data_IF_584761051155
#
_entry.id   IF_584761051155
#
_cell.length_a   1.000
_cell.length_b   1.000
_cell.length_c   1.000
_cell.angle_alpha   90.00
_cell.angle_beta   90.00
_cell.angle_gamma   90.00
#
_symmetry.space_group_name_H-M   'P 1'
#
loop_
_entity.id
_entity.type
_entity.pdbx_description
1 polymer ?
#
# COMPACT_ATOMS: atom_id res chain seq x y z
N UNK A 1 -11.56 -1.17 -9.84
CA UNK A 1 -11.03 0.75 -9.72
C UNK A 1 -10.08 1.42 -9.86
N UNK A 2 -8.62 0.73 -10.13
CA UNK A 2 -7.24 1.49 -10.23
C UNK A 2 -7.07 2.25 -11.57
N UNK A 3 -7.99 1.25 -13.20
CA UNK A 3 -7.71 1.40 -13.70
C UNK A 3 -8.71 2.94 -13.94
N UNK A 4 -9.68 3.10 -13.88
CA UNK A 4 -10.42 4.33 -13.48
C UNK A 4 -9.44 5.83 -13.02
N UNK A 5 -8.73 5.14 -11.83
CA UNK A 5 -7.76 5.75 -11.06
C UNK A 5 -6.52 6.56 -12.01
N UNK A 6 -6.10 5.56 -12.76
CA UNK A 6 -4.97 5.15 -14.18
C UNK A 6 -5.70 6.44 -14.79
N UNK A 7 -6.49 6.53 -15.71
CA UNK A 7 -7.28 7.26 -16.60
C UNK A 7 -7.60 8.81 -16.03
N UNK A 8 -8.36 9.07 -15.30
CA UNK A 8 -8.66 10.41 -14.52
C UNK A 8 -7.94 11.25 -13.71
N UNK A 9 -6.77 10.18 -12.56
CA UNK A 9 -5.60 11.09 -12.40
C UNK A 9 -4.43 11.37 -12.89
N UNK A 10 -4.02 9.94 -13.52
CA UNK A 10 -2.69 10.13 -13.76
C UNK A 10 -2.61 10.33 -15.45
N UNK A 11 -3.75 10.16 -16.57
CA UNK A 11 -4.18 10.26 -17.59
C UNK A 11 -3.11 9.27 -18.47
N UNK A 12 -3.01 7.93 -17.58
CA UNK A 12 -2.36 6.42 -18.20
C UNK A 12 -3.44 5.80 -19.43
N UNK A 13 -3.99 5.86 -20.56
CA UNK A 13 -4.69 5.32 -21.53
C UNK A 13 -4.49 4.26 -21.85
N UNK A 14 -4.07 2.92 -20.27
CA UNK A 14 -3.66 1.68 -20.82
C UNK A 14 -5.05 0.84 -20.76
N UNK A 15 -5.28 -0.08 -21.97
CA UNK A 15 -6.80 -1.28 -21.72
C UNK A 15 -6.29 -2.03 -21.16
N UNK A 16 -5.13 -2.82 -20.57
CA UNK A 16 -5.44 -3.64 -19.84
C UNK A 16 -5.56 -3.48 -18.40
N UNK A 17 -6.58 -3.44 -17.61
CA UNK A 17 -7.08 -2.82 -16.39
C UNK A 17 -5.95 -3.81 -15.17
N UNK A 18 -5.09 -4.60 -15.03
CA UNK A 18 -4.04 -4.67 -14.27
C UNK A 18 -2.67 -3.84 -14.66
N UNK A 19 -2.57 -3.94 -15.49
CA UNK A 19 -0.96 -2.66 -16.01
C UNK A 19 -1.44 -1.47 -15.64
N UNK A 20 -2.99 -1.02 -16.26
CA UNK A 20 -3.26 0.40 -15.96
C UNK A 20 -3.10 0.77 -14.06
N UNK A 21 -3.39 -0.18 -13.35
CA UNK A 21 -3.60 -0.22 -12.14
C UNK A 21 -2.32 -0.52 -11.46
N UNK A 22 -1.49 -1.26 -12.10
CA UNK A 22 0.51 -1.10 -11.58
C UNK A 22 0.93 0.39 -12.48
N UNK A 23 0.45 0.55 -13.07
CA UNK A 23 1.39 2.18 -13.41
C UNK A 23 0.39 3.25 -12.79
N UNK A 24 -0.61 3.36 -12.11
CA UNK A 24 -1.64 4.02 -11.48
C UNK A 24 -0.21 4.52 -10.12
N UNK A 25 -0.26 2.54 -9.37
CA UNK A 25 0.46 2.78 -8.52
C UNK A 25 2.10 3.31 -8.40
N UNK A 26 2.72 2.71 -9.25
CA UNK A 26 4.48 3.38 -9.64
C UNK A 26 4.02 5.04 -9.77
N UNK A 27 3.14 5.36 -10.36
CA UNK A 27 2.84 6.89 -10.41
C UNK A 27 2.66 7.69 -8.88
N UNK A 28 1.62 7.06 -8.33
CA UNK A 28 1.41 7.65 -7.10
C UNK A 28 2.66 7.91 -6.12
N UNK A 29 3.53 6.29 -5.82
CA UNK A 29 4.35 6.55 -5.56
C UNK A 29 5.86 7.60 -5.78
N UNK A 30 5.84 7.75 -7.48
CA UNK A 30 6.53 8.33 -7.48
C UNK A 30 6.61 9.85 -6.66
N UNK A 31 5.22 10.03 -7.53
CA UNK A 31 4.57 11.50 -6.30
C UNK A 31 5.28 11.85 -4.93
N UNK A 32 4.93 10.73 -4.16
CA UNK A 32 4.53 10.69 -3.06
C UNK A 32 6.28 11.25 -2.29
N UNK A 33 7.13 10.39 -3.07
CA UNK A 33 8.62 10.65 -2.85
C UNK A 33 9.12 11.93 -3.56
N UNK A 34 8.64 12.49 -4.45
CA UNK A 34 9.09 13.55 -5.20
C UNK A 34 8.55 14.85 -4.14
N UNK A 35 6.99 15.08 -3.25
CA UNK A 35 6.77 15.64 -2.42
C UNK A 35 7.47 15.12 -0.71
N UNK A 36 8.40 14.39 -0.76
CA UNK A 36 9.33 13.95 0.33
C UNK A 36 8.79 13.19 1.47
N UNK A 37 7.72 12.68 1.03
CA UNK A 37 7.50 11.45 1.81
C UNK A 37 8.48 10.20 1.38
N UNK A 38 8.12 9.61 2.81
CA UNK A 38 8.81 8.04 2.83
C UNK A 38 7.47 6.92 1.96
N UNK A 39 8.13 5.89 1.00
CA UNK A 39 7.08 5.17 0.56
C UNK A 39 7.32 3.93 1.02
N UNK A 40 8.64 3.61 1.40
CA UNK A 40 8.73 2.16 1.92
C UNK A 40 9.47 2.30 3.60
N UNK A 41 9.68 1.20 3.70
CA UNK A 41 10.18 1.07 5.21
C UNK A 41 11.19 2.03 5.66
N UNK A 42 12.33 1.15 4.95
CA UNK A 42 13.42 1.68 4.66
C UNK A 42 13.87 2.94 3.98
N UNK A 43 13.13 3.99 3.79
CA UNK A 43 13.16 4.84 3.91
C UNK A 43 12.75 6.06 4.71
N UNK A 44 12.34 5.19 5.90
CA UNK A 44 11.84 5.84 7.13
C UNK A 44 13.23 5.61 8.07
N UNK A 45 14.45 5.26 7.47
CA UNK A 45 15.58 5.34 8.38
C UNK A 45 16.06 6.62 9.31
N UNK A 46 16.35 6.08 10.62
CA UNK A 46 16.69 5.15 11.21
C UNK A 46 16.03 4.37 12.17
N UNK A 47 14.14 4.99 11.99
CA UNK A 47 13.57 4.09 12.44
C UNK A 47 13.43 2.81 12.04
N UNK A 48 13.71 1.84 12.85
CA UNK A 48 12.91 0.39 12.80
C UNK A 48 11.42 -0.08 13.02
N UNK A 49 11.14 -0.22 11.98
CA UNK A 49 9.58 -0.59 11.93
C UNK A 49 9.37 -2.40 11.94
N UNK A 50 9.12 -3.27 12.87
CA UNK A 50 8.65 -4.45 12.60
C UNK A 50 6.90 -5.05 12.56
N UNK A 51 7.24 -5.43 11.25
CA UNK A 51 5.84 -5.94 11.15
C UNK A 51 4.94 -7.10 12.09
N UNK A 52 5.94 -7.22 12.82
CA UNK A 52 5.41 -8.09 13.94
C UNK A 52 4.49 -7.62 15.03
N UNK A 53 5.36 -6.70 15.38
CA UNK A 53 4.67 -5.30 16.77
C UNK A 53 3.56 -4.70 15.93
N UNK A 54 3.20 -4.27 15.40
CA UNK A 54 2.20 -4.07 14.41
C UNK A 54 1.00 -4.80 14.19
N UNK A 55 1.49 -6.44 13.58
CA UNK A 55 0.31 -6.99 13.46
C UNK A 55 -0.26 -7.24 14.94
N UNK A 56 0.63 -7.51 16.32
CA UNK A 56 0.69 -7.79 17.92
C UNK A 56 -0.46 -6.70 17.84
N UNK A 57 -0.13 -5.48 17.65
CA UNK A 57 -0.98 -4.61 17.90
C UNK A 57 -2.84 -4.50 17.63
N UNK A 58 -2.42 -4.62 16.46
CA UNK A 58 -3.82 -4.89 15.48
C UNK A 58 -5.01 -5.98 16.31
N UNK A 59 -3.88 -7.06 16.52
CA UNK A 59 -4.21 -7.90 17.17
C UNK A 59 -5.75 -8.08 18.69
N UNK A 60 -4.09 -7.32 19.60
CA UNK A 60 -4.65 -6.59 21.00
C UNK A 60 -6.10 -5.81 20.98
N UNK A 61 -6.24 -5.07 19.55
CA UNK A 61 -7.05 -4.21 18.99
C UNK A 61 -8.27 -4.18 18.70
N UNK A 62 -8.36 -5.92 18.23
CA UNK A 62 -9.56 -6.70 17.90
C UNK A 62 -9.43 -6.34 16.32
N UNK A 63 -8.75 -5.18 15.94
CA UNK A 63 -8.40 -5.23 14.37
C UNK A 63 -8.01 -5.80 13.17
N UNK A 64 -8.84 -6.92 13.49
CA UNK A 64 -8.74 -8.56 12.98
C UNK A 64 -9.26 -8.41 11.38
N UNK A 65 -10.03 -7.91 11.01
CA UNK A 65 -10.99 -7.53 10.06
C UNK A 65 -10.98 -6.55 8.96
N UNK A 66 -10.10 -5.85 8.47
CA UNK A 66 -9.91 -4.92 8.01
C UNK A 66 -10.47 -4.78 6.42
N UNK A 67 -10.52 -2.96 5.65
CA UNK A 67 -10.74 -2.86 4.61
C UNK A 67 -12.20 -2.72 4.52
N UNK A 68 -12.91 -2.15 2.75
CA UNK A 68 -14.12 -1.76 3.13
C UNK A 68 -15.21 -3.04 2.92
N UNK A 69 -14.53 -4.45 2.59
CA UNK A 69 -15.05 -5.57 2.04
C UNK A 69 -14.97 -6.84 3.72
N UNK A 70 -14.06 -6.49 4.83
CA UNK A 70 -13.48 -6.75 5.80
C UNK A 70 -13.04 -8.14 5.47
N UNK A 71 -12.31 -8.46 4.38
CA UNK A 71 -11.77 -9.44 4.02
C UNK A 71 -10.19 -9.44 4.26
N UNK A 72 -9.75 -8.20 4.75
CA UNK A 72 -8.05 -7.97 5.42
C UNK A 72 -7.81 -8.79 6.20
N UNK A 73 -7.34 -9.62 6.62
CA UNK A 73 -7.26 -10.20 7.79
C UNK A 73 -5.71 -10.10 7.96
N UNK A 74 -5.02 -10.27 9.71
CA UNK A 74 -3.61 -10.07 9.97
C UNK A 74 -2.77 -10.47 9.25
N UNK A 75 -2.57 -11.99 8.31
CA UNK A 75 -2.16 -12.46 7.75
C UNK A 75 -1.52 -11.82 6.64
N UNK A 76 -2.83 -11.55 5.66
CA UNK A 76 -2.35 -10.28 5.09
C UNK A 76 -1.68 -8.87 4.97
N UNK A 77 -2.29 -8.48 6.12
CA UNK A 77 -1.11 -7.25 6.79
C UNK A 77 0.18 -7.67 6.84
N UNK A 78 0.14 -8.43 7.50
CA UNK A 78 1.65 -9.17 7.39
C UNK A 78 2.46 -9.23 6.06
N UNK A 79 1.65 -9.78 5.37
CA UNK A 79 2.10 -9.72 3.42
C UNK A 79 2.60 -8.08 3.07
N UNK A 80 1.41 -7.36 3.13
CA UNK A 80 1.32 -5.93 2.73
C UNK A 80 2.67 -5.29 3.37
N UNK A 81 3.07 -5.56 4.72
CA UNK A 81 4.19 -4.80 5.42
C UNK A 81 5.77 -5.62 4.65
N UNK A 82 5.47 -6.48 4.63
CA UNK A 82 6.53 -7.35 3.80
C UNK A 82 7.09 -6.62 2.17
N UNK A 83 5.50 -6.81 2.06
CA UNK A 83 6.01 -5.90 0.47
C UNK A 83 6.37 -4.51 0.60
N UNK A 84 6.05 -4.04 1.59
CA UNK A 84 6.31 -1.77 1.82
C UNK A 84 7.98 -2.61 2.25
N UNK A 85 8.86 -3.26 3.14
CA UNK A 85 9.59 -3.09 3.45
C UNK A 85 10.53 -2.70 3.05
#
# INVERSE_FOLDING_TARGET
MLQRYAKFVWGIDEADTHAAGEAAVRRTEEFFRQMGCPVRLSDMAPIKIDPAEIVEHLERGDQTALGERRDIGLADVRTILQMAA
#
